data_IF_855038619852
#
_entry.id   IF_855038619852
#
_cell.length_a   1.000
_cell.length_b   1.000
_cell.length_c   1.000
_cell.angle_alpha   90.00
_cell.angle_beta   90.00
_cell.angle_gamma   90.00
#
_symmetry.space_group_name_H-M   'P 1'
#
loop_
_entity.id
_entity.type
_entity.pdbx_description
1 polymer ?
#
# COMPACT_ATOMS: atom_id res chain seq x y z
N UNK A 1 36.08 0.89 2.57
CA UNK A 1 34.68 0.75 2.55
C UNK A 1 34.58 0.74 0.67
N UNK A 2 34.24 0.31 -0.06
CA UNK A 2 33.89 0.28 -1.46
C UNK A 2 33.50 1.12 -1.88
N UNK A 3 33.66 1.34 -3.09
CA UNK A 3 32.67 2.82 -3.67
C UNK A 3 30.99 2.18 -3.87
N UNK A 4 30.93 0.99 -3.71
CA UNK A 4 29.32 0.52 -4.39
C UNK A 4 28.60 0.89 -2.71
N UNK A 5 29.33 0.75 -1.50
CA UNK A 5 28.76 0.91 -0.30
C UNK A 5 28.38 2.58 0.20
N UNK A 6 29.10 3.13 -0.32
CA UNK A 6 29.20 4.60 -0.80
C UNK A 6 28.47 4.97 -1.40
N UNK A 7 27.86 4.18 -2.87
CA UNK A 7 26.50 5.22 -3.80
C UNK A 7 25.64 4.60 -2.88
N UNK A 8 25.32 3.55 -2.46
CA UNK A 8 24.14 3.17 -1.62
C UNK A 8 23.62 3.87 -0.42
N UNK A 9 24.51 4.29 0.61
CA UNK A 9 24.06 4.84 1.44
C UNK A 9 23.37 6.47 1.33
N UNK A 10 24.33 7.09 -0.34
CA UNK A 10 23.86 8.24 -0.87
C UNK A 10 22.21 8.27 -0.92
N UNK A 11 22.08 7.33 -2.04
CA UNK A 11 21.11 7.05 -2.63
C UNK A 11 19.36 6.92 -1.56
N UNK A 12 20.12 5.83 -0.50
CA UNK A 12 18.99 5.99 0.55
C UNK A 12 18.76 7.15 1.28
N UNK A 13 19.71 7.74 1.58
CA UNK A 13 19.54 9.02 2.17
C UNK A 13 18.89 10.00 1.72
N UNK A 14 19.11 10.11 0.06
CA UNK A 14 18.48 10.86 -0.97
C UNK A 14 16.77 10.14 -0.90
N UNK A 15 16.79 9.37 -1.18
CA UNK A 15 15.19 8.90 -1.00
C UNK A 15 14.37 9.41 0.23
N UNK A 16 14.71 8.60 1.64
CA UNK A 16 14.74 8.82 3.08
C UNK A 16 14.30 11.14 2.92
N UNK A 17 15.20 11.68 1.92
CA UNK A 17 14.88 13.14 2.49
C UNK A 17 13.67 13.69 1.45
N UNK A 18 13.47 12.51 -0.08
CA UNK A 18 12.48 12.83 -1.27
C UNK A 18 11.20 12.19 -0.10
N UNK A 19 10.85 11.44 0.44
CA UNK A 19 9.96 11.07 1.33
C UNK A 19 9.42 12.10 2.16
N UNK A 20 10.07 12.53 3.11
CA UNK A 20 9.88 13.25 4.00
C UNK A 20 9.42 14.83 3.40
N UNK A 21 9.59 15.11 2.19
CA UNK A 21 9.62 16.53 1.74
C UNK A 21 8.29 16.38 1.04
N UNK A 22 7.44 17.76 1.33
CA UNK A 22 5.85 18.01 0.87
C UNK A 22 5.80 17.78 -0.93
N UNK A 23 5.13 16.71 -1.31
CA UNK A 23 4.78 16.13 -2.79
C UNK A 23 3.57 16.47 -3.06
N UNK A 24 3.26 16.75 -4.17
CA UNK A 24 1.97 16.72 -4.87
C UNK A 24 1.70 15.19 -5.42
N UNK A 25 0.79 14.53 -5.07
CA UNK A 25 0.61 13.09 -5.35
C UNK A 25 -0.94 12.96 -6.51
N UNK A 26 -0.87 11.76 -7.43
CA UNK A 26 -2.03 11.93 -8.11
C UNK A 26 -2.84 10.25 -7.06
N UNK A 27 -3.81 11.02 -6.34
CA UNK A 27 -4.91 10.01 -5.96
C UNK A 27 -5.51 9.30 -6.93
N UNK A 28 -5.79 7.70 -6.55
CA UNK A 28 -6.74 6.39 -6.75
C UNK A 28 -7.41 6.27 -6.40
N UNK A 29 -8.49 5.81 -6.50
CA UNK A 29 -9.58 4.92 -5.56
C UNK A 29 -9.08 3.46 -5.51
N UNK A 30 -9.08 2.58 -4.59
CA UNK A 30 -9.56 1.21 -4.51
C UNK A 30 -10.57 1.27 -3.50
N UNK A 31 -10.97 0.01 -3.68
CA UNK A 31 -11.56 -0.89 -3.21
C UNK A 31 -11.13 -1.98 -2.08
N UNK A 32 -11.13 -1.96 -0.57
CA UNK A 32 -10.43 -3.11 0.22
C UNK A 32 -11.47 -3.76 0.74
N UNK A 33 -11.47 -5.13 0.49
CA UNK A 33 -12.48 -6.28 1.20
C UNK A 33 -11.93 -6.51 2.87
N UNK A 34 -12.70 -6.34 3.18
CA UNK A 34 -12.52 -6.48 5.10
C UNK A 34 -12.95 -8.32 4.65
N UNK A 35 -12.09 -8.78 6.22
CA UNK A 35 -12.55 -10.57 6.29
C UNK A 35 -13.82 -10.76 6.86
N UNK A 36 -14.92 -9.64 6.92
CA UNK A 36 -15.93 -10.00 7.19
C UNK A 36 -16.98 -10.07 5.99
N UNK A 37 -16.13 -9.49 4.43
CA UNK A 37 -16.76 -9.30 3.56
C UNK A 37 -17.43 -7.69 3.58
N UNK A 38 -17.27 -6.93 4.71
CA UNK A 38 -17.16 -5.76 4.36
C UNK A 38 -16.21 -4.97 2.88
N UNK A 39 -16.42 -3.57 2.32
CA UNK A 39 -16.21 -3.03 1.78
C UNK A 39 -15.69 -1.88 1.72
N UNK A 40 -14.37 -1.02 1.89
CA UNK A 40 -13.79 0.17 2.78
C UNK A 40 -13.21 0.78 1.14
N UNK A 41 -13.99 1.90 1.08
CA UNK A 41 -13.14 2.98 0.44
C UNK A 41 -12.06 3.50 0.84
N UNK A 42 -10.71 3.41 -0.44
CA UNK A 42 -9.63 4.15 -0.04
C UNK A 42 -9.01 4.81 -1.17
N UNK A 43 -7.74 5.62 -0.45
CA UNK A 43 -7.15 5.88 -1.59
C UNK A 43 -5.71 5.80 -1.84
N UNK A 44 -4.96 5.67 -2.43
CA UNK A 44 -3.42 5.63 -3.31
C UNK A 44 -3.25 7.13 -3.92
N UNK A 45 -2.06 7.50 -3.07
CA UNK A 45 -1.08 8.46 -3.65
C UNK A 45 0.02 7.66 -4.08
N UNK A 46 0.27 8.08 -5.27
CA UNK A 46 1.14 7.60 -6.16
C UNK A 46 1.83 9.40 -6.28
N UNK A 47 3.28 9.48 -6.14
CA UNK A 47 4.22 10.84 -6.17
C UNK A 47 5.26 10.33 -6.74
N UNK A 48 5.24 11.28 -7.98
CA UNK A 48 6.82 11.37 -8.91
C UNK A 48 7.31 12.20 -9.01
N UNK A 49 8.67 12.15 -8.87
CA UNK A 49 9.79 13.25 -8.98
C UNK A 49 10.95 12.92 -9.61
N UNK A 50 11.52 13.70 -10.27
CA UNK A 50 12.72 13.55 -11.77
C UNK A 50 13.90 14.49 -10.96
N UNK A 51 14.82 14.19 -10.60
CA UNK A 51 15.62 15.14 -9.80
C UNK A 51 17.08 15.51 -10.81
N UNK A 52 16.76 16.41 -11.58
CA UNK A 52 17.57 17.32 -12.55
C UNK A 52 18.67 17.92 -11.88
N UNK A 53 19.42 17.61 -10.60
CA UNK A 53 20.46 18.68 -10.11
C UNK A 53 21.91 18.05 -10.43
N UNK A 54 22.95 18.43 -10.59
CA UNK A 54 24.35 18.55 -10.81
C UNK A 54 25.22 17.22 -10.44
N UNK A 55 24.49 17.06 -8.72
CA UNK A 55 24.90 16.02 -8.06
C UNK A 55 24.11 14.48 -8.60
N UNK A 56 23.19 14.50 -9.23
CA UNK A 56 22.13 13.68 -8.90
C UNK A 56 21.39 13.40 -10.00
N UNK A 57 21.48 14.12 -11.32
CA UNK A 57 21.06 13.92 -12.73
C UNK A 57 20.60 12.47 -13.38
N UNK A 58 19.67 12.51 -13.67
CA UNK A 58 18.67 10.93 -13.91
C UNK A 58 18.55 10.23 -12.68
N UNK A 59 18.10 11.04 -11.55
CA UNK A 59 17.47 10.08 -10.56
C UNK A 59 15.82 10.41 -10.68
N UNK A 60 15.31 9.07 -10.44
CA UNK A 60 13.75 9.21 -10.24
C UNK A 60 13.41 8.32 -9.22
N UNK A 61 12.42 9.57 -8.33
CA UNK A 61 11.42 9.19 -7.17
C UNK A 61 10.20 8.61 -7.11
N UNK A 62 9.89 7.48 -6.42
CA UNK A 62 8.37 6.88 -6.53
C UNK A 62 7.97 6.57 -5.22
N UNK A 63 7.15 7.43 -4.75
CA UNK A 63 6.19 6.78 -3.76
C UNK A 63 4.90 6.50 -3.75
N UNK A 64 4.01 5.78 -3.38
CA UNK A 64 3.23 4.73 -2.98
C UNK A 64 2.52 5.02 -1.29
N UNK A 65 1.37 5.66 -1.30
CA UNK A 65 1.34 6.07 0.08
C UNK A 65 -0.12 5.67 0.16
N UNK A 66 -0.88 4.99 1.28
CA UNK A 66 -2.50 4.51 0.90
C UNK A 66 -2.69 4.91 2.14
N UNK A 67 -4.37 5.51 2.12
CA UNK A 67 -5.32 5.86 3.45
C UNK A 67 -6.63 5.51 3.25
N UNK A 68 -7.22 4.99 4.23
CA UNK A 68 -8.78 5.19 3.96
C UNK A 68 -9.40 5.58 3.37
N UNK A 69 -10.71 6.37 3.16
CA UNK A 69 -12.14 7.42 2.80
C UNK A 69 -12.84 7.55 4.44
N UNK A 70 -12.77 8.16 5.02
CA UNK A 70 -13.40 8.64 6.48
C UNK A 70 -13.27 9.85 6.97
N UNK A 71 -13.36 9.49 8.19
CA UNK A 71 -13.39 10.72 9.10
C UNK A 71 -11.95 11.48 9.36
N UNK A 72 -11.58 12.28 8.85
CA UNK A 72 -9.99 12.97 9.09
C UNK A 72 -9.45 12.81 10.79
N UNK A 73 -10.68 12.60 11.44
CA UNK A 73 -9.86 12.32 13.16
C UNK A 73 -9.52 10.74 13.23
N UNK A 74 -9.59 9.86 12.24
CA UNK A 74 -9.69 8.50 12.47
C UNK A 74 -8.39 8.70 11.47
N UNK A 75 -7.03 8.11 12.34
CA UNK A 75 -5.87 7.97 11.91
C UNK A 75 -5.30 6.86 10.32
N UNK A 76 -6.41 5.84 9.94
CA UNK A 76 -6.51 5.67 9.08
C UNK A 76 -6.91 5.85 8.00
N UNK A 77 -7.50 7.30 8.19
CA UNK A 77 -8.20 8.00 7.23
C UNK A 77 -6.78 9.16 6.59
N UNK A 78 -5.39 9.00 6.92
CA UNK A 78 -4.64 9.61 6.62
C UNK A 78 -3.69 9.46 6.26
N UNK A 79 -2.70 9.79 5.37
CA UNK A 79 -1.08 9.55 4.78
C UNK A 79 -0.39 9.53 5.95
N UNK A 80 0.08 8.75 6.22
CA UNK A 80 1.46 8.63 6.55
C UNK A 80 2.82 7.96 6.09
N UNK A 81 3.87 8.92 6.43
CA UNK A 81 5.39 8.99 6.01
C UNK A 81 5.52 7.51 6.37
N UNK A 82 5.53 7.04 7.66
CA UNK A 82 5.85 5.39 8.09
C UNK A 82 5.36 4.74 8.11
N UNK A 83 4.06 4.59 7.83
CA UNK A 83 2.98 3.39 7.46
C UNK A 83 2.18 3.29 6.30
N UNK A 84 1.84 2.72 5.92
CA UNK A 84 1.11 2.50 4.62
C UNK A 84 1.58 2.84 3.75
N UNK A 85 2.68 2.99 3.36
CA UNK A 85 3.87 3.95 2.44
C UNK A 85 5.18 3.13 2.32
N UNK A 86 4.96 3.29 0.76
CA UNK A 86 6.54 2.22 0.43
C UNK A 86 7.01 3.42 -0.99
N UNK A 87 8.11 3.27 -1.41
CA UNK A 87 9.08 4.17 -2.10
C UNK A 87 10.69 3.67 -2.61
N UNK A 88 11.16 4.16 -4.16
CA UNK A 88 11.55 4.07 -4.54
C UNK A 88 12.85 5.27 -4.98
N UNK A 89 14.21 4.86 -5.30
CA UNK A 89 14.96 5.56 -6.19
C UNK A 89 15.57 4.82 -6.95
N UNK A 90 15.32 5.45 -8.21
CA UNK A 90 15.82 4.83 -9.57
C UNK A 90 17.11 5.93 -9.74
N UNK A 91 18.60 5.30 -9.87
CA UNK A 91 19.60 6.13 -9.99
C UNK A 91 19.65 5.29 -11.85
N UNK A 92 19.72 6.44 -13.06
CA UNK A 92 19.86 6.23 -14.10
C UNK A 92 21.74 6.31 -14.00
N UNK A 93 22.48 6.97 -13.90
CA UNK A 93 23.50 6.69 -13.99
C UNK A 93 24.46 5.86 -13.33
N UNK A 94 24.02 4.67 -12.50
CA UNK A 94 24.64 3.61 -11.76
C UNK A 94 23.43 2.50 -12.78
N UNK A 95 22.40 2.78 -12.96
CA UNK A 95 21.84 1.69 -13.40
C UNK A 95 20.98 1.02 -11.71
N UNK A 96 20.74 1.43 -11.04
CA UNK A 96 20.54 0.60 -9.94
C UNK A 96 19.04 1.49 -9.14
N UNK A 97 18.24 0.91 -8.32
CA UNK A 97 16.87 0.77 -7.51
C UNK A 97 17.07 0.77 -6.45
N UNK A 98 16.36 1.36 -5.17
CA UNK A 98 17.07 1.01 -3.92
C UNK A 98 15.34 1.48 -3.55
N UNK A 99 15.17 0.44 -2.95
CA UNK A 99 13.53 0.35 -1.77
C UNK A 99 13.33 0.92 -0.80
N UNK A 100 12.57 1.35 -0.24
CA UNK A 100 12.14 1.86 1.52
C UNK A 100 11.15 1.75 1.57
N UNK A 101 10.26 1.96 2.90
CA UNK A 101 11.48 2.19 3.74
C UNK A 101 12.45 0.96 3.90
N UNK A 102 14.00 1.35 4.25
CA UNK A 102 14.73 0.51 4.28
C UNK A 102 14.31 -0.89 5.57
N UNK A 103 13.79 -0.06 6.99
CA UNK A 103 13.24 -0.90 8.25
C UNK A 103 12.58 -1.97 7.43
N UNK A 104 11.55 -2.25 6.65
CA UNK A 104 10.34 -2.82 6.03
C UNK A 104 9.05 -1.90 6.06
N UNK A 105 8.10 -2.59 5.36
CA UNK A 105 6.65 -1.89 5.40
C UNK A 105 5.92 -2.18 6.38
N UNK A 106 5.29 -1.27 7.64
CA UNK A 106 4.60 -0.97 8.15
C UNK A 106 3.26 -0.78 7.73
N UNK A 107 2.55 -1.88 7.78
CA UNK A 107 1.06 -1.96 7.45
C UNK A 107 0.28 -2.06 8.28
N UNK A 108 -0.78 -0.79 8.72
CA UNK A 108 -1.24 -0.32 9.81
C UNK A 108 -2.57 -1.65 10.55
N UNK A 109 -3.18 -2.12 9.10
CA UNK A 109 -3.79 -3.46 9.71
C UNK A 109 -3.64 -4.15 8.47
N UNK A 110 -2.50 -4.95 9.17
CA UNK A 110 -2.18 -6.52 8.24
C UNK A 110 -3.08 -7.40 8.10
N UNK A 111 -2.93 -8.02 6.76
CA UNK A 111 -3.93 -9.23 6.62
C UNK A 111 -5.09 -8.59 5.19
N UNK A 112 -4.99 -7.43 4.96
CA UNK A 112 -6.39 -6.91 3.73
C UNK A 112 -5.19 -6.84 2.41
N UNK A 113 -3.91 -7.16 2.32
CA UNK A 113 -3.67 -6.82 1.18
C UNK A 113 -2.69 -5.84 0.79
N UNK A 114 -3.07 -4.53 1.34
CA UNK A 114 -2.91 -3.00 1.47
C UNK A 114 -0.96 -3.25 1.03
N UNK A 115 -0.20 -4.14 1.84
CA UNK A 115 1.34 -4.27 1.36
C UNK A 115 1.83 -4.64 0.23
N UNK A 116 1.03 -5.67 -0.20
CA UNK A 116 1.06 -6.04 -1.70
C UNK A 116 0.57 -5.27 -2.91
N UNK A 117 -0.61 -4.73 -2.45
CA UNK A 117 -1.05 -3.80 -3.64
C UNK A 117 -0.21 -2.26 -3.77
N UNK A 118 0.27 -1.77 -2.12
CA UNK A 118 1.17 -1.11 -2.49
C UNK A 118 2.64 -1.13 -3.32
N UNK A 119 3.45 -2.33 -3.24
CA UNK A 119 4.20 -2.91 -3.89
C UNK A 119 3.81 -3.23 -5.19
N UNK A 120 2.85 -3.51 -5.56
CA UNK A 120 2.59 -3.85 -7.10
C UNK A 120 2.30 -2.64 -8.03
N UNK A 121 1.53 -1.39 -7.33
CA UNK A 121 1.73 -0.01 -7.56
C UNK A 121 3.23 0.50 -7.82
N UNK A 122 4.07 0.48 -7.28
CA UNK A 122 5.47 1.09 -6.73
C UNK A 122 6.17 -0.06 -8.01
N UNK A 123 5.80 -0.89 -8.11
CA UNK A 123 6.82 -1.98 -9.28
C UNK A 123 6.09 -1.61 -10.78
N UNK A 124 4.88 -1.00 -10.57
CA UNK A 124 4.48 -0.48 -12.02
C UNK A 124 4.67 0.96 -12.94
N UNK A 125 4.93 1.52 -11.78
CA UNK A 125 5.95 3.08 -11.47
C UNK A 125 7.35 2.65 -11.78
N UNK A 126 7.73 1.23 -11.37
CA UNK A 126 9.15 1.45 -11.93
C UNK A 126 9.54 0.97 -13.51
N UNK A 127 8.34 0.04 -13.90
CA UNK A 127 8.28 -0.62 -15.27
C UNK A 127 7.82 0.24 -16.59
N UNK A 128 7.45 1.41 -15.69
CA UNK A 128 6.67 2.98 -16.54
C UNK A 128 8.12 3.80 -16.92
N UNK A 129 8.60 3.77 -15.86
CA UNK A 129 10.11 4.74 -16.03
C UNK A 129 10.72 4.44 -17.41
N UNK A 130 11.72 5.42 -17.61
CA UNK A 130 12.41 5.55 -18.65
C UNK A 130 13.66 4.59 -19.06
N UNK A 131 13.63 3.46 -18.19
CA UNK A 131 14.37 2.43 -17.52
C UNK A 131 15.66 1.94 -18.88
N UNK A 132 16.38 2.31 -19.51
CA UNK A 132 17.31 1.69 -20.92
C UNK A 132 18.29 0.91 -19.96
N UNK A 133 18.27 -0.48 -20.47
CA UNK A 133 19.35 -1.28 -20.04
C UNK A 133 19.15 -2.43 -18.73
N UNK A 134 20.32 -2.93 -18.14
CA UNK A 134 20.28 -3.58 -16.90
C UNK A 134 19.71 -3.13 -15.59
N UNK A 135 18.91 -2.92 -14.82
CA UNK A 135 18.81 -2.20 -13.46
C UNK A 135 18.56 -2.82 -12.79
N UNK A 136 19.84 -3.01 -11.36
CA UNK A 136 20.11 -3.55 -10.27
C UNK A 136 19.02 -3.31 -9.32
N UNK A 137 18.62 -4.20 -8.74
CA UNK A 137 17.94 -3.52 -7.39
C UNK A 137 18.70 -3.98 -6.28
N UNK A 138 19.57 -2.89 -5.60
CA UNK A 138 20.04 -3.41 -4.45
C UNK A 138 19.25 -4.31 -2.88
N UNK A 139 20.39 -4.96 -2.64
CA UNK A 139 19.89 -5.85 -1.65
C UNK A 139 19.61 -5.19 -0.63
N UNK A 140 18.43 -5.87 0.22
CA UNK A 140 17.91 -4.98 1.48
C UNK A 140 18.50 -5.93 2.55
N UNK A 141 19.36 -5.89 3.52
CA UNK A 141 19.73 -7.01 4.58
C UNK A 141 18.62 -6.87 5.59
N UNK A 142 17.57 -7.51 6.00
CA UNK A 142 16.46 -7.66 7.26
C UNK A 142 17.32 -8.31 8.21
N UNK A 143 16.82 -8.06 8.93
CA UNK A 143 17.63 -8.88 10.85
C UNK A 143 16.79 -9.91 11.02
N UNK A 144 17.05 -11.23 11.47
CA UNK A 144 16.04 -12.27 11.32
C UNK A 144 16.04 -11.98 12.54
N UNK A 145 14.29 -11.93 13.02
CA UNK A 145 13.69 -11.70 13.97
C UNK A 145 13.29 -10.24 15.06
N UNK A 146 13.90 -9.22 13.90
CA UNK A 146 13.46 -8.17 14.61
C UNK A 146 12.45 -7.20 14.80
N UNK A 147 11.18 -8.02 14.89
CA UNK A 147 10.05 -7.88 15.23
C UNK A 147 9.71 -8.35 16.45
N UNK A 148 10.38 -7.73 17.66
CA UNK A 148 10.77 -8.41 19.25
C UNK A 148 9.41 -8.15 19.81
N UNK A 149 8.05 -7.73 19.15
CA UNK A 149 6.61 -7.78 20.12
C UNK A 149 6.00 -8.39 19.94
N UNK A 150 6.22 -9.56 19.21
CA UNK A 150 5.27 -10.64 18.57
C UNK A 150 5.68 -12.13 19.04
N UNK A 151 4.87 -13.20 19.83
CA UNK A 151 5.23 -14.51 20.03
C UNK A 151 6.02 -14.72 18.67
N UNK A 152 6.94 -15.92 19.41
CA UNK A 152 7.87 -16.31 18.08
C UNK A 152 7.31 -17.47 17.17
N UNK A 153 5.78 -18.06 17.66
CA UNK A 153 5.43 -18.86 16.12
C UNK A 153 4.12 -18.11 15.87
N UNK A 154 4.01 -16.59 15.59
CA UNK A 154 3.19 -15.68 14.77
C UNK A 154 4.60 -14.78 13.70
N UNK A 155 5.61 -14.71 14.84
CA UNK A 155 6.79 -14.17 14.03
C UNK A 155 7.13 -15.27 12.97
N UNK A 156 6.84 -16.28 13.02
CA UNK A 156 7.85 -17.42 11.72
C UNK A 156 6.26 -17.38 10.41
N UNK A 157 5.27 -17.54 11.18
CA UNK A 157 4.13 -17.47 10.56
C UNK A 157 4.20 -16.46 9.57
N UNK A 158 4.78 -14.80 10.06
CA UNK A 158 4.71 -13.99 9.26
C UNK A 158 5.55 -13.70 8.69
N UNK A 159 7.43 -13.87 9.01
CA UNK A 159 8.11 -14.47 7.82
C UNK A 159 7.92 -15.51 6.74
N UNK A 160 7.14 -16.58 6.68
CA UNK A 160 6.97 -17.01 6.04
C UNK A 160 5.96 -16.10 4.83
N UNK A 161 4.69 -15.89 5.49
CA UNK A 161 4.43 -15.08 4.21
C UNK A 161 4.99 -13.88 3.57
N UNK A 162 5.70 -13.06 4.27
CA UNK A 162 7.10 -12.08 3.67
C UNK A 162 7.66 -12.67 2.58
N UNK A 163 8.09 -14.02 3.00
CA UNK A 163 9.19 -14.60 1.97
C UNK A 163 8.44 -14.58 0.91
N UNK A 164 7.09 -15.40 0.94
CA UNK A 164 6.05 -15.96 -0.54
C UNK A 164 5.41 -14.56 -0.68
N UNK A 165 5.56 -13.84 -0.53
CA UNK A 165 5.35 -12.63 -0.87
C UNK A 165 6.29 -12.18 -1.93
N UNK A 166 7.55 -11.72 -1.37
CA UNK A 166 8.45 -11.68 -1.85
C UNK A 166 8.79 -12.45 -3.54
N UNK A 167 8.73 -13.35 -3.11
CA UNK A 167 9.09 -14.48 -4.18
C UNK A 167 8.18 -13.80 -5.32
N UNK A 168 7.02 -13.89 -4.66
CA UNK A 168 5.96 -13.88 -6.01
C UNK A 168 6.18 -12.35 -6.73
N UNK A 169 6.27 -11.83 -6.39
CA UNK A 169 6.80 -10.26 -7.01
C UNK A 169 7.94 -10.09 -7.56
N UNK A 170 9.10 -11.42 -7.52
CA UNK A 170 10.40 -11.45 -8.34
C UNK A 170 11.48 -10.97 -7.53
N UNK A 171 11.45 -11.03 -5.94
CA UNK A 171 12.54 -10.98 -5.23
C UNK A 171 13.41 -12.61 -5.03
N UNK A 172 14.51 -12.44 -4.57
CA UNK A 172 14.66 -13.96 -4.19
C UNK A 172 15.31 -13.79 -2.55
N UNK A 173 14.83 -14.35 -1.39
CA UNK A 173 15.81 -14.28 -0.34
C UNK A 173 16.29 -15.38 0.00
N UNK A 174 17.54 -14.81 -0.16
CA UNK A 174 18.92 -15.72 0.58
C UNK A 174 19.33 -15.54 1.95
N UNK A 175 19.19 -16.69 3.22
CA UNK A 175 20.05 -16.70 4.17
C UNK A 175 21.43 -16.18 4.04
N UNK A 176 21.87 -15.47 4.91
CA UNK A 176 23.37 -14.35 4.76
C UNK A 176 23.84 -14.39 6.39
N UNK A 177 23.90 -14.78 7.39
CA UNK A 177 24.82 -14.72 8.35
C UNK A 177 24.62 -14.49 9.29
N UNK A 178 22.81 -15.08 9.73
CA UNK A 178 22.19 -14.15 10.77
C UNK A 178 21.29 -12.98 10.29
N UNK A 179 21.04 -13.00 8.69
CA UNK A 179 20.12 -12.32 8.33
C UNK A 179 19.42 -12.65 6.73
N UNK A 180 18.48 -11.90 7.00
CA UNK A 180 17.55 -12.43 5.25
C UNK A 180 18.37 -11.61 4.15
N UNK A 181 19.25 -11.78 3.50
CA UNK A 181 19.25 -11.07 1.95
C UNK A 181 18.14 -10.89 1.37
N UNK A 182 17.25 -9.87 0.73
CA UNK A 182 16.64 -9.93 -0.12
C UNK A 182 17.04 -9.02 -1.37
N UNK A 183 16.99 -10.09 -2.45
CA UNK A 183 17.30 -9.02 -3.53
C UNK A 183 16.79 -9.44 -4.90
N UNK A 184 17.24 -8.63 -5.88
CA UNK A 184 16.36 -9.03 -7.05
C UNK A 184 17.53 -9.00 -8.54
N UNK A 185 17.91 -9.79 -9.40
CA UNK A 185 18.96 -9.78 -10.13
C UNK A 185 18.91 -8.59 -11.38
N UNK A 186 17.22 -8.25 -11.71
CA UNK A 186 17.11 -7.79 -12.91
C UNK A 186 16.10 -6.71 -12.24
N UNK A 187 15.94 -5.47 -12.55
CA UNK A 187 14.60 -4.87 -12.21
C UNK A 187 13.11 -5.34 -12.84
N UNK A 188 13.33 -5.91 -14.53
CA UNK A 188 12.57 -6.56 -15.50
C UNK A 188 12.10 -7.36 -14.85
N UNK A 189 13.14 -8.51 -13.16
CA UNK A 189 12.58 -9.66 -13.39
C UNK A 189 11.06 -9.21 -12.23
N UNK A 190 11.08 -7.79 -11.43
CA UNK A 190 10.16 -7.47 -10.72
C UNK A 190 8.53 -7.93 -11.63
N UNK A 191 7.81 -9.01 -10.85
CA UNK A 191 6.32 -8.77 -10.91
C UNK A 191 5.22 -7.70 -10.37
N UNK A 192 4.41 -6.65 -10.95
CA UNK A 192 3.31 -6.44 -10.01
C UNK A 192 2.33 -7.08 -9.58
N UNK A 193 2.18 -8.03 -8.56
CA UNK A 193 1.01 -9.37 -8.13
C UNK A 193 0.87 -8.83 -6.65
N UNK A 194 -0.41 -8.78 -6.56
CA UNK A 194 -1.35 -8.36 -5.30
C UNK A 194 -3.04 -9.75 -5.30
N UNK A 195 -3.42 -9.68 -4.01
CA UNK A 195 -4.48 -10.18 -4.03
C UNK A 195 -5.53 -9.62 -4.90
N UNK A 196 -6.62 -9.17 -5.76
CA UNK A 196 -7.11 -8.67 -6.34
C UNK A 196 -9.12 -8.70 -5.67
N UNK A 197 -9.00 -10.17 -5.06
CA UNK A 197 -10.33 -10.36 -4.39
C UNK A 197 -9.94 -9.60 -2.82
N UNK A 198 -8.91 -9.08 -2.72
CA UNK A 198 -8.59 -8.25 -1.29
C UNK A 198 -8.87 -6.56 -1.71
N UNK A 199 -7.81 -6.57 -2.79
CA UNK A 199 -7.79 -4.75 -2.99
C UNK A 199 -7.91 -4.93 -4.51
N UNK A 200 -9.09 -4.03 -4.94
CA UNK A 200 -9.07 -3.81 -6.63
C UNK A 200 -9.71 -2.36 -6.91
N UNK A 201 -8.30 -2.25 -7.95
CA UNK A 201 -8.70 -1.16 -8.38
C UNK A 201 -10.16 -0.40 -8.62
N UNK A 202 -10.77 0.59 -8.77
CA UNK A 202 -11.59 1.60 -8.39
C UNK A 202 -11.62 2.92 -10.32
N UNK A 203 -12.34 2.09 -11.01
CA UNK A 203 -12.44 2.71 -12.18
C UNK A 203 -13.36 4.10 -11.65
N UNK A 204 -13.56 4.99 -12.62
CA UNK A 204 -14.55 5.96 -12.22
C UNK A 204 -16.32 5.66 -12.58
N UNK A 205 -16.56 5.10 -14.04
CA UNK A 205 -17.74 4.27 -13.98
C UNK A 205 -17.85 3.22 -12.79
N UNK A 206 -17.10 2.23 -12.37
CA UNK A 206 -16.96 1.18 -11.10
C UNK A 206 -17.95 2.28 -9.88
N UNK A 207 -16.68 3.22 -9.50
CA UNK A 207 -16.65 3.87 -8.50
C UNK A 207 -18.55 4.67 -8.56
N UNK A 208 -19.19 5.00 -9.64
CA UNK A 208 -20.82 5.65 -9.89
C UNK A 208 -21.49 4.84 -9.48
N UNK A 209 -21.44 3.33 -10.09
CA UNK A 209 -22.17 2.42 -9.88
C UNK A 209 -22.20 1.88 -8.36
N UNK A 210 -20.80 1.72 -7.67
CA UNK A 210 -20.89 1.72 -6.16
C UNK A 210 -21.58 2.95 -5.29
N UNK A 211 -21.21 3.85 -5.83
CA UNK A 211 -21.88 5.67 -4.50
C UNK A 211 -23.24 4.98 -4.76
N UNK A 212 -24.05 4.62 -6.34
CA UNK A 212 -25.65 4.42 -6.73
C UNK A 212 -26.15 3.41 -6.21
N UNK A 213 -25.33 1.89 -5.37
CA UNK A 213 -25.55 0.92 -4.58
C UNK A 213 -25.50 1.19 -3.28
N UNK A 214 -24.65 2.36 -2.75
CA UNK A 214 -24.59 2.85 -1.61
C UNK A 214 -25.45 3.59 -1.20
N UNK A 215 -26.32 4.72 -1.67
CA UNK A 215 -27.18 5.07 -1.58
C UNK A 215 -28.38 4.58 -1.62
N UNK A 216 -28.55 3.67 -2.41
CA UNK A 216 -29.54 2.84 -2.26
C UNK A 216 -30.07 2.01 -0.65
N UNK A 217 -28.78 1.37 -0.10
CA UNK A 217 -29.09 0.86 0.30
C UNK A 217 -29.10 1.60 2.01
N UNK A 218 -28.35 2.54 1.90
CA UNK A 218 -28.63 3.78 3.07
C UNK A 218 -30.13 4.14 2.53
N UNK A 219 -30.89 4.37 1.83
CA UNK A 219 -32.60 4.82 1.87
C UNK A 219 -33.38 3.66 1.78
N UNK A 220 -32.62 2.61 1.74
CA UNK A 220 -33.24 1.30 2.51
C UNK A 220 -33.65 0.90 4.41
N UNK A 221 -31.97 1.27 4.40
CA UNK A 221 -31.65 1.48 5.79
C UNK A 221 -32.72 2.42 6.55
N UNK A 222 -32.83 3.71 6.19
CA UNK A 222 -34.03 5.20 6.81
C UNK A 222 -34.92 4.64 6.56
N UNK A 223 -35.14 3.66 5.55
CA UNK A 223 -36.71 3.44 5.59
C UNK A 223 -37.17 2.59 6.83
N UNK A 224 -36.50 1.33 6.75
CA UNK A 224 -36.50 0.32 7.84
C UNK A 224 -36.85 0.91 9.09
N UNK A 225 -35.47 1.73 9.60
CA UNK A 225 -35.30 2.55 11.04
C UNK A 225 -36.59 3.53 11.22
N UNK A 226 -37.41 4.25 10.00
CA UNK A 226 -38.59 5.26 10.01
C UNK A 226 -39.96 3.56 10.42
N UNK A 227 -40.19 2.88 10.04
CA UNK A 227 -40.82 1.49 9.97
C UNK A 227 -40.61 1.37 10.95
N UNK A 228 -39.74 0.93 11.45
CA UNK A 228 -39.33 0.67 13.38
C UNK A 228 -40.18 1.76 14.36
N UNK A 229 -39.84 2.88 13.86
CA UNK A 229 -40.00 3.98 15.16
C UNK A 229 -41.45 4.22 14.82
N UNK A 230 -41.82 3.50 13.74
CA UNK A 230 -43.95 4.09 13.81
C UNK A 230 -44.61 2.85 15.19
N UNK A 231 -45.03 4.29 15.77
CA UNK A 231 -46.09 2.87 16.99
C UNK A 231 -46.77 2.46 16.32
N UNK A 232 -47.19 1.20 16.56
CA UNK A 232 -48.67 0.20 16.37
C UNK A 232 -49.72 1.21 16.13
N UNK A 233 -50.34 0.53 14.92
CA UNK A 233 -51.81 1.56 14.62
C UNK A 233 -52.59 0.88 15.88
N UNK A 234 -52.32 1.83 16.91
CA UNK A 234 -53.94 1.46 17.96
C UNK A 234 -55.12 1.23 17.21
N UNK A 235 -55.35 -0.08 17.02
CA UNK A 235 -56.78 -0.38 17.14
C UNK A 235 -57.96 0.39 17.41
N UNK A 236 -58.25 1.32 16.93
CA UNK A 236 -59.54 1.99 17.01
C UNK A 236 -60.66 1.03 17.30
N UNK A 237 -61.15 0.39 18.43
CA UNK A 237 -62.23 -0.30 19.00
C UNK A 237 -63.40 0.54 18.35
N UNK A 238 -63.77 0.41 17.46
CA UNK A 238 -65.07 1.35 17.48
C UNK A 238 -66.05 1.01 18.37
N UNK A 239 -66.38 1.57 19.66
CA UNK A 239 -67.61 1.44 20.76
C UNK A 239 -68.63 2.04 19.97
N UNK A 240 -69.31 1.41 18.84
CA UNK A 240 -70.47 1.22 18.81
C UNK A 240 -71.38 1.03 20.12
N UNK A 241 -71.79 1.74 21.29
CA UNK A 241 -73.01 1.35 22.19
C UNK A 241 -74.18 1.85 20.89
N UNK A 242 -75.05 1.31 21.49
CA UNK A 242 -76.63 0.89 21.35
C UNK A 242 -77.20 1.81 22.00
#
# INVERSE_FOLDING_TARGET
MTTETRSRTTLISVGKQLHASPQTGQDRACLVRQSDGTERLALIQLVTSKQQGSLHRGAEFFRVSFRFVGDDSDPDCQYHLDQNTVWCVIDHKDCQIVFGPTEGIEIRQPGLGIGSYLMAQLIRLIQQSEMRGNYQVQAVHLPIGAQSKVKPEDARANDARIETFLTRVGFYVSPAAGQKVIGVRRAQDLRPWWNQQKVSFLSFPSFVELAARWQREKNQSEKAVEAAQRPPACLRTSNRAC
#
